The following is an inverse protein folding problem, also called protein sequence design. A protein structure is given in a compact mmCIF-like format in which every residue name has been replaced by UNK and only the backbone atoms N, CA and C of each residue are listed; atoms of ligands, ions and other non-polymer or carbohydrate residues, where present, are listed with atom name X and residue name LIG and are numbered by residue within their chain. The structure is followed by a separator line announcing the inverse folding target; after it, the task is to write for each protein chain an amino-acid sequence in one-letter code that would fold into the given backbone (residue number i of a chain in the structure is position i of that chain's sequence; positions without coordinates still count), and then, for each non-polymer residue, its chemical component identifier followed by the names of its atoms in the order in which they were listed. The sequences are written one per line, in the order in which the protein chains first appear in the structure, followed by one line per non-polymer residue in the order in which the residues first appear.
data_IF_403461456510
#
_entry.id   IF_403461456510
#
_cell.length_a   1.000
_cell.length_b   1.000
_cell.length_c   1.000
_cell.angle_alpha   90.00
_cell.angle_beta   90.00
_cell.angle_gamma   90.00
#
_symmetry.space_group_name_H-M   'P 1'
#
loop_
_entity.id
_entity.type
_entity.pdbx_description
1 polymer ?
#
# COMPACT_ATOMS: atom_id res chain seq x y z
N UNK A 1 -3.62 15.97 -1.77
CA UNK A 1 -3.85 14.80 -2.48
C UNK A 1 -2.39 14.12 -2.74
N UNK A 2 -1.53 14.50 -3.46
CA UNK A 2 -0.66 13.94 -4.01
C UNK A 2 1.00 14.13 -2.54
N UNK A 3 0.43 15.22 -1.81
CA UNK A 3 1.80 14.95 -0.54
C UNK A 3 1.17 13.90 0.46
N UNK A 4 0.01 13.58 0.56
CA UNK A 4 -0.89 12.54 1.75
C UNK A 4 0.04 11.22 0.77
N UNK A 5 -0.30 11.12 -0.27
CA UNK A 5 0.37 9.89 -1.07
C UNK A 5 2.29 9.61 -1.00
N UNK A 6 2.51 10.90 -1.13
CA UNK A 6 3.81 10.62 -0.79
C UNK A 6 4.29 10.48 0.62
N UNK A 7 3.52 10.96 1.94
CA UNK A 7 3.82 10.41 2.87
C UNK A 7 3.68 9.60 3.17
N UNK A 8 2.32 9.01 3.04
CA UNK A 8 2.09 7.44 3.42
C UNK A 8 3.17 6.48 2.91
N UNK A 9 3.54 6.63 1.31
CA UNK A 9 4.76 6.05 0.96
C UNK A 9 5.75 6.03 1.55
N UNK A 10 6.00 6.79 2.33
CA UNK A 10 7.57 7.29 2.98
C UNK A 10 7.68 6.61 4.24
N UNK A 11 6.45 6.39 5.52
CA UNK A 11 6.25 6.29 6.12
C UNK A 11 5.92 4.37 6.05
N UNK A 12 5.25 3.93 5.49
CA UNK A 12 4.81 2.80 4.97
C UNK A 12 5.92 1.99 4.34
N UNK A 13 7.01 2.71 3.88
CA UNK A 13 8.60 2.26 2.88
C UNK A 13 8.91 1.52 4.22
N UNK A 14 9.21 3.12 5.06
CA UNK A 14 10.28 2.34 6.31
C UNK A 14 9.10 1.82 7.47
N UNK A 15 8.21 1.33 7.67
CA UNK A 15 7.49 0.38 8.60
C UNK A 15 7.50 -1.21 7.57
N UNK A 16 7.59 -1.16 6.49
CA UNK A 16 7.89 -2.09 5.11
C UNK A 16 9.34 -2.79 5.77
N UNK A 17 10.77 -2.09 5.70
CA UNK A 17 11.70 -2.50 5.61
C UNK A 17 11.79 -3.85 7.04
N UNK A 18 11.24 -3.55 8.44
CA UNK A 18 11.41 -4.15 9.31
C UNK A 18 10.46 -5.35 9.27
N UNK A 19 9.58 -5.18 8.57
CA UNK A 19 8.81 -6.26 8.32
C UNK A 19 9.21 -7.43 7.35
N UNK A 20 10.05 -7.22 5.83
CA UNK A 20 10.66 -7.58 5.47
C UNK A 20 12.30 -8.49 6.07
N UNK A 21 12.38 -7.84 7.18
CA UNK A 21 13.90 -8.05 7.56
C UNK A 21 13.24 -9.45 8.23
N UNK A 22 11.88 -9.78 9.39
CA UNK A 22 11.07 -10.53 10.15
C UNK A 22 10.36 -11.37 9.47
N UNK A 23 10.76 -11.72 7.75
CA UNK A 23 9.61 -12.58 7.03
C UNK A 23 10.15 -13.87 6.82
N UNK A 24 9.60 -14.75 7.30
CA UNK A 24 10.52 -16.11 6.82
C UNK A 24 11.46 -16.40 5.40
N UNK A 25 10.24 -15.92 4.43
CA UNK A 25 10.62 -15.87 3.37
C UNK A 25 11.33 -15.11 2.90
N UNK A 26 11.97 -14.13 3.37
CA UNK A 26 13.11 -13.06 3.13
C UNK A 26 14.43 -13.77 3.99
N UNK A 27 14.30 -14.39 5.23
CA UNK A 27 15.15 -15.21 5.61
C UNK A 27 15.54 -16.42 5.25
N UNK A 28 14.85 -17.00 4.84
CA UNK A 28 15.12 -18.22 4.24
C UNK A 28 16.25 -17.93 2.44
N UNK A 29 15.38 -16.89 2.23
CA UNK A 29 16.20 -16.44 0.58
C UNK A 29 17.52 -16.00 0.89
N UNK A 30 17.73 -14.81 1.86
CA UNK A 30 18.68 -14.55 2.19
C UNK A 30 19.57 -15.43 3.00
N UNK A 31 19.36 -16.36 3.62
CA UNK A 31 20.21 -17.52 3.82
C UNK A 31 20.40 -17.13 5.52
N UNK A 32 19.79 -16.09 6.60
CA UNK A 32 19.77 -15.95 7.75
C UNK A 32 18.92 -16.15 8.79
N UNK A 33 18.86 -16.78 9.84
CA UNK A 33 17.39 -16.67 10.43
C UNK A 33 17.62 -15.91 11.90
N UNK A 34 16.68 -14.76 12.12
CA UNK A 34 16.08 -14.08 12.88
C UNK A 34 14.80 -14.51 13.30
N UNK A 35 15.07 -15.23 14.57
CA UNK A 35 13.61 -15.92 15.05
C UNK A 35 13.58 -15.58 16.17
N UNK A 36 12.91 -15.38 17.03
CA UNK A 36 12.32 -14.86 18.75
C UNK A 36 11.54 -15.31 19.42
N UNK A 37 11.13 -15.67 20.69
CA UNK A 37 9.66 -15.45 20.96
C UNK A 37 8.57 -14.48 20.59
N UNK A 38 7.75 -14.75 19.63
CA UNK A 38 6.97 -13.50 19.26
C UNK A 38 7.18 -12.51 18.52
N UNK A 39 7.98 -13.29 17.39
CA UNK A 39 8.05 -12.56 15.91
C UNK A 39 7.05 -12.15 15.39
N UNK A 40 6.46 -13.23 15.81
CA UNK A 40 4.83 -13.38 15.08
C UNK A 40 4.04 -12.41 15.18
N UNK A 41 3.92 -11.97 16.30
CA UNK A 41 2.96 -11.08 16.83
C UNK A 41 3.49 -9.49 16.66
N UNK A 42 4.87 -9.29 16.51
CA UNK A 42 5.54 -8.15 16.43
C UNK A 42 5.35 -8.09 14.77
N UNK A 43 5.35 -8.67 13.70
CA UNK A 43 5.05 -9.00 12.49
C UNK A 43 3.73 -8.57 12.46
N UNK A 44 2.88 -8.85 12.80
CA UNK A 44 1.42 -8.70 12.99
C UNK A 44 0.55 -6.97 13.38
N UNK A 45 1.69 -6.36 14.44
CA UNK A 45 1.47 -5.50 15.32
C UNK A 45 1.96 -4.19 13.68
N UNK A 46 3.01 -4.24 13.17
CA UNK A 46 3.29 -4.27 12.21
C UNK A 46 2.73 -3.76 10.80
N UNK A 47 2.18 -4.81 10.63
CA UNK A 47 1.64 -5.53 9.45
C UNK A 47 -0.11 -4.80 9.33
N UNK A 48 -0.55 -4.59 10.83
CA UNK A 48 -1.58 -4.26 11.47
C UNK A 48 -1.43 -2.70 11.04
N UNK A 49 -0.24 -1.83 11.44
CA UNK A 49 -0.18 -0.32 11.44
C UNK A 49 0.16 -0.12 9.50
N UNK A 50 0.48 -0.84 8.90
CA UNK A 50 0.66 -0.80 7.23
C UNK A 50 -0.61 -0.54 7.15
N UNK A 51 -1.56 -1.87 7.40
CA UNK A 51 -2.87 -2.10 6.67
C UNK A 51 -3.49 -0.88 7.05
N UNK A 52 -3.66 -0.37 8.17
CA UNK A 52 -4.75 0.73 9.05
C UNK A 52 -4.10 1.90 8.42
N UNK A 53 -2.90 2.57 8.17
CA UNK A 53 -2.05 3.82 8.21
C UNK A 53 -2.02 3.48 6.00
N UNK A 54 -0.91 2.79 5.72
CA UNK A 54 -0.93 2.75 3.83
C UNK A 54 -2.26 2.16 3.41
N UNK A 55 -2.90 1.40 3.69
CA UNK A 55 -4.04 0.51 3.39
C UNK A 55 -5.38 1.59 3.48
N UNK A 56 -5.14 2.65 4.14
CA UNK A 56 -6.76 3.58 4.02
C UNK A 56 -7.04 3.90 2.91
N UNK A 57 -5.81 4.69 1.88
CA UNK A 57 -7.01 4.90 0.84
C UNK A 57 -7.61 3.84 -0.32
N UNK A 58 -7.20 2.66 -0.65
CA UNK A 58 -7.92 1.71 -1.36
C UNK A 58 -8.59 1.48 -0.35
N UNK A 59 -8.43 1.28 0.72
CA UNK A 59 -10.12 1.05 1.97
C UNK A 59 -10.91 1.89 1.39
N UNK A 60 -10.32 3.26 1.52
CA UNK A 60 -11.47 3.93 1.26
C UNK A 60 -12.46 4.04 0.07
N UNK A 61 -11.56 4.43 -0.73
CA UNK A 61 -11.77 4.44 -2.08
C UNK A 61 -12.79 2.78 -2.88
N UNK A 62 -12.28 1.92 -1.86
CA UNK A 62 -13.69 1.05 -2.91
C UNK A 62 -14.61 1.01 -1.85
N UNK A 63 -14.99 1.91 -0.82
CA UNK A 63 -16.09 1.97 -0.47
C UNK A 63 -16.81 2.82 -1.31
N UNK A 64 -16.33 4.03 -1.77
CA UNK A 64 -16.74 4.67 -3.40
C UNK A 64 -17.28 4.54 -3.97
N UNK A 65 -15.98 3.55 -5.01
CA UNK A 65 -16.52 2.66 -6.00
C UNK A 65 -17.85 1.26 -5.71
N UNK A 66 -17.90 0.71 -4.54
CA UNK A 66 -18.66 -0.13 -4.43
C UNK A 66 -20.02 0.77 -4.47
N UNK A 67 -20.38 2.17 -3.92
CA UNK A 67 -21.52 2.73 -3.63
C UNK A 67 -21.92 2.91 -5.04
N UNK A 68 -20.71 3.25 -6.16
CA UNK A 68 -21.54 3.56 -7.60
C UNK A 68 -21.38 2.43 -8.56
N UNK A 69 -21.61 0.87 -7.55
CA UNK A 69 -21.60 -0.08 -8.59
C UNK A 69 -20.28 -0.44 -9.86
N UNK A 70 -19.28 0.41 -9.67
CA UNK A 70 -18.10 0.44 -10.18
C UNK A 70 -17.41 -0.28 -9.73
N UNK A 71 -16.77 -1.39 -10.07
CA UNK A 71 -15.55 -1.99 -8.95
C UNK A 71 -14.24 -1.63 -9.53
N UNK A 72 -13.37 -0.68 -9.36
CA UNK A 72 -12.08 -0.29 -10.19
C UNK A 72 -11.25 -1.20 -9.41
N UNK A 73 -9.54 -0.20 -9.91
CA UNK A 73 -8.57 -0.74 -9.04
C UNK A 73 -8.16 -0.64 -7.83
N UNK A 74 -8.78 0.43 -6.40
CA UNK A 74 -9.51 0.80 -5.71
C UNK A 74 -9.44 -0.42 -5.05
N UNK A 75 -10.69 -1.18 -5.44
CA UNK A 75 -11.48 -2.35 -4.93
C UNK A 75 -10.71 -3.49 -4.58
N UNK A 76 -10.08 -3.84 -5.94
CA UNK A 76 -8.87 -5.14 -6.15
C UNK A 76 -7.78 -4.96 -5.44
N UNK A 77 -7.39 -3.49 -5.14
CA UNK A 77 -6.48 -3.92 -4.38
C UNK A 77 -6.44 -3.88 -2.43
N UNK A 78 -7.64 -3.33 -2.33
CA UNK A 78 -8.26 -3.11 -1.00
C UNK A 78 -8.80 -4.43 -0.67
N UNK A 79 -9.08 -5.60 -1.46
CA UNK A 79 -9.62 -6.87 -1.46
C UNK A 79 -8.56 -7.58 -1.14
N UNK A 80 -7.25 -7.59 -1.78
CA UNK A 80 -5.98 -8.04 -1.93
C UNK A 80 -5.57 -8.27 -0.18
N UNK A 81 -5.63 -6.70 0.03
CA UNK A 81 -4.43 -6.79 0.90
C UNK A 81 -5.49 -6.78 2.03
N UNK A 82 -6.67 -6.82 2.20
CA UNK A 82 -7.73 -7.32 3.19
C UNK A 82 -7.80 -9.11 3.45
N UNK A 83 -7.71 -9.60 2.28
CA UNK A 83 -7.44 -10.93 2.25
C UNK A 83 -6.11 -11.79 2.85
N UNK A 84 -4.82 -10.58 2.40
CA UNK A 84 -3.95 -11.23 3.61
C UNK A 84 -3.88 -10.77 4.50
N UNK A 85 -4.36 -9.60 4.79
CA UNK A 85 -4.51 -9.52 6.61
C UNK A 85 -5.24 -10.08 7.06
N UNK A 86 -6.52 -10.92 6.98
CA UNK A 86 -7.26 -11.36 7.89
C UNK A 86 -7.09 -12.66 7.72
N UNK A 87 -6.30 -13.27 7.20
CA UNK A 87 -5.85 -14.47 6.83
C UNK A 87 -4.72 -14.89 7.48
N UNK A 88 -3.74 -13.88 7.52
CA UNK A 88 -2.39 -14.01 8.01
C UNK A 88 -2.99 -13.84 9.69
N UNK A 89 -3.63 -12.85 10.14
CA UNK A 89 -3.87 -12.75 11.21
C UNK A 89 -4.66 -13.86 12.08
N UNK A 90 -5.54 -14.68 11.13
CA UNK A 90 -5.77 -16.36 11.72
C UNK A 90 -4.63 -17.14 11.74
N UNK A 91 -3.63 -17.08 10.82
CA UNK A 91 -2.54 -18.11 11.12
C UNK A 91 -1.57 -17.48 12.30
N UNK A 92 -1.40 -16.31 12.85
CA UNK A 92 -0.68 -16.05 13.93
C UNK A 92 -1.35 -16.49 15.09
N UNK A 93 -2.63 -16.30 15.13
CA UNK A 93 -3.67 -16.68 16.23
C UNK A 93 -4.56 -18.27 16.25
N UNK A 94 -4.09 -18.88 15.48
CA UNK A 94 -4.10 -20.69 15.68
C UNK A 94 -4.43 -21.64 14.50
N UNK A 95 -4.97 -20.29 13.11
CA UNK A 95 -4.80 -21.13 12.22
C UNK A 95 -3.53 -22.05 11.61
N UNK A 96 -3.41 -23.10 11.15
CA UNK A 96 -2.42 -23.55 10.23
C UNK A 96 -1.95 -22.89 8.89
N UNK A 97 -0.97 -23.07 8.43
CA UNK A 97 -0.49 -21.76 7.45
C UNK A 97 0.76 -21.19 7.69
N UNK A 98 0.99 -20.53 6.41
CA UNK A 98 2.01 -19.53 6.49
C UNK A 98 1.43 -18.15 6.30
N UNK A 99 1.54 -16.89 7.29
CA UNK A 99 1.36 -15.42 6.99
C UNK A 99 2.09 -15.26 6.09
N UNK A 100 1.26 -14.37 4.83
CA UNK A 100 1.13 -12.76 3.93
C UNK A 100 1.71 -11.94 4.57
N UNK A 101 2.26 -11.61 5.56
CA UNK A 101 2.70 -10.44 5.94
C UNK A 101 3.67 -9.21 5.24
N UNK A 102 4.23 -10.10 4.52
CA UNK A 102 5.61 -9.59 3.51
C UNK A 102 4.63 -9.06 1.85
N UNK A 103 4.03 -9.64 2.01
CA UNK A 103 3.01 -9.75 0.90
C UNK A 103 2.00 -8.40 0.39
N UNK A 104 1.73 -8.31 1.86
CA UNK A 104 0.75 -7.32 2.20
C UNK A 104 1.13 -5.72 2.31
N UNK A 105 2.98 -5.95 2.92
CA UNK A 105 3.38 -4.66 3.29
C UNK A 105 4.20 -4.15 2.02
N UNK A 106 4.03 -5.32 1.09
CA UNK A 106 5.10 -5.09 -0.67
C UNK A 106 4.16 -4.43 -1.38
N UNK A 107 2.82 -4.77 -1.13
CA UNK A 107 1.62 -4.99 -2.23
C UNK A 107 1.11 -3.13 -1.69
N UNK A 108 0.57 -2.79 -0.34
CA UNK A 108 0.46 -1.82 -0.25
C UNK A 108 1.64 -0.41 -0.84
N UNK A 109 2.98 -0.85 -0.43
CA UNK A 109 4.29 0.14 -0.86
C UNK A 109 4.13 0.69 -2.15
N UNK A 110 3.81 -0.81 -2.80
CA UNK A 110 4.05 -0.55 -4.72
C UNK A 110 3.00 0.21 -5.13
N UNK A 111 1.40 0.07 -4.48
CA UNK A 111 0.65 0.58 -5.08
C UNK A 111 0.33 2.61 -4.33
N UNK A 112 1.15 2.50 -3.35
CA UNK A 112 0.59 3.81 -2.65
C UNK A 112 2.16 4.57 -3.95
N UNK A 113 2.77 3.98 -4.14
CA UNK A 113 4.64 4.33 -5.09
C UNK A 113 3.44 4.25 -6.37
N UNK A 114 2.89 3.85 -7.11
CA UNK A 114 1.68 3.90 -8.41
C UNK A 114 0.87 5.24 -8.35
N UNK A 115 0.11 5.08 -7.54
CA UNK A 115 -0.69 6.11 -7.74
C UNK A 115 -0.19 7.56 -6.87
N UNK A 116 0.90 7.78 -6.31
CA UNK A 116 1.61 8.66 -6.52
C UNK A 116 2.34 9.32 -7.98
N UNK A 117 2.52 8.04 -8.11
CA UNK A 117 3.81 8.78 -9.87
C UNK A 117 2.29 8.82 -10.74
N UNK A 118 1.18 8.53 -10.66
CA UNK A 118 0.03 8.30 -11.44
C UNK A 118 -0.44 10.00 -11.39
N UNK A 119 -0.78 10.31 -9.80
CA UNK A 119 -1.16 11.72 -9.85
C UNK A 119 0.02 13.06 -10.43
N UNK A 120 0.99 11.96 -10.28
CA UNK A 120 2.23 13.11 -10.52
C UNK A 120 2.48 13.38 -11.93
N UNK A 121 2.25 12.54 -12.40
CA UNK A 121 2.48 12.37 -14.56
C UNK A 121 0.89 13.38 -15.08
N UNK A 122 -0.04 12.76 -14.41
CA UNK A 122 -1.28 13.55 -14.36
C UNK A 122 -1.25 15.57 -14.35
N UNK A 123 -0.68 15.67 -13.19
CA UNK A 123 -0.71 17.35 -12.97
C UNK A 123 0.29 17.85 -13.97
N UNK A 124 1.46 17.38 -14.39
CA UNK A 124 2.77 17.69 -14.91
C UNK A 124 1.74 17.66 -16.19
N UNK A 125 1.31 17.39 -17.06
CA UNK A 125 0.53 17.08 -18.25
C UNK A 125 -0.76 18.38 -18.20
N UNK A 126 -1.33 18.86 -17.07
CA UNK A 126 -2.96 19.71 -16.80
C UNK A 126 -1.49 20.66 -17.07
N UNK A 127 -0.29 21.24 -15.95
CA UNK A 127 0.44 22.64 -16.09
C UNK A 127 1.13 22.85 -17.40
N UNK A 128 1.25 21.70 -18.22
CA UNK A 128 1.80 22.16 -19.43
C UNK A 128 0.94 22.77 -20.54
N UNK A 129 -0.60 21.96 -20.28
CA UNK A 129 -1.75 23.13 -20.89
C UNK A 129 -2.06 24.29 -19.89
N UNK A 130 -2.00 24.33 -19.16
CA UNK A 130 -2.64 25.44 -18.82
C UNK A 130 -1.47 26.91 -18.87
N UNK A 131 -0.19 26.55 -19.03
CA UNK A 131 0.85 27.23 -19.58
C UNK A 131 0.60 27.84 -20.91
N UNK A 132 0.58 26.56 -21.94
CA UNK A 132 -0.31 27.11 -23.31
C UNK A 132 -1.40 27.79 -23.68
N UNK A 133 -2.36 27.72 -22.41
CA UNK A 133 -3.57 28.70 -22.73
C UNK A 133 -3.39 30.03 -22.36
N UNK A 134 -2.14 29.60 -21.10
CA UNK A 134 -1.99 31.67 -20.62
C UNK A 134 -1.23 32.17 -22.14
N UNK A 135 -0.47 31.69 -22.63
CA UNK A 135 -0.32 32.28 -23.45
C UNK A 135 -0.79 32.14 -25.53
N UNK A 136 -1.96 31.58 -25.17
CA UNK A 136 -2.94 31.93 -26.56
C UNK A 136 -3.72 33.50 -26.06
N UNK A 137 -3.56 34.30 -27.13
CA UNK A 137 -3.48 35.71 -27.25
C UNK A 137 -4.88 35.87 -26.88
N UNK A 138 -6.05 36.25 -25.87
CA UNK A 138 -7.09 36.94 -26.05
C UNK A 138 -7.53 37.94 -27.15
N UNK A 139 -7.96 37.36 -27.56
CA UNK A 139 -8.47 38.28 -28.91
C UNK A 139 -9.49 38.20 -29.26
N UNK A 140 -10.87 39.35 -29.03
CA UNK A 140 -12.21 39.20 -29.67
C UNK A 140 -11.83 40.18 -30.58
#
# INVERSE_FOLDING_TARGET
MLDDFKKRFKISLVITVPILVLSPLIQNFFGYSFDFAGSKYVLFALSTLIFFYGGWPFLSGMKDELSDKNPGMMTLIALAISVAYFYSSAVVFGLEGRFFFWELATLIVIMLLGHWIEMRSVMGASNALEELAKLMPDQA
#
